data_IF_734974502501
#
_entry.id   IF_734974502501
#
_cell.length_a   1.000
_cell.length_b   1.000
_cell.length_c   1.000
_cell.angle_alpha   90.00
_cell.angle_beta   90.00
_cell.angle_gamma   90.00
#
_symmetry.space_group_name_H-M   'P 1'
#
loop_
_entity.id
_entity.type
_entity.pdbx_description
1 polymer ?
#
# COMPACT_ATOMS: atom_id res chain seq x y z
N UNK A 1 -64.65 -41.20 4.65
CA UNK A 1 -63.12 -41.16 4.81
C UNK A 1 -62.68 -39.99 4.31
N UNK A 2 -62.30 -39.14 5.26
CA UNK A 2 -60.77 -38.65 5.58
C UNK A 2 -59.92 -37.63 4.87
N UNK A 3 -60.40 -36.59 5.32
CA UNK A 3 -59.14 -35.84 5.40
C UNK A 3 -58.22 -35.91 5.43
N UNK A 4 -56.80 -35.66 4.58
CA UNK A 4 -55.21 -35.55 5.18
C UNK A 4 -54.87 -34.49 5.31
N UNK A 5 -55.36 -33.33 5.94
CA UNK A 5 -53.90 -32.55 6.15
C UNK A 5 -52.36 -33.26 6.56
N UNK A 6 -51.29 -32.55 5.46
CA UNK A 6 -50.26 -32.60 6.06
C UNK A 6 -49.47 -32.01 5.77
N UNK A 7 -49.29 -31.01 6.96
CA UNK A 7 -48.45 -30.13 7.17
C UNK A 7 -46.69 -30.63 7.00
N UNK A 8 -46.17 -29.14 6.94
CA UNK A 8 -44.87 -28.99 6.38
C UNK A 8 -43.72 -29.04 5.88
N UNK A 9 -43.51 -27.64 5.88
CA UNK A 9 -42.91 -26.63 4.80
C UNK A 9 -42.20 -25.14 4.54
N UNK A 10 -42.07 -25.75 6.49
CA UNK A 10 -41.92 -23.57 7.00
C UNK A 10 -40.30 -23.73 7.62
N UNK A 11 -39.46 -24.13 6.55
CA UNK A 11 -38.06 -23.84 6.75
C UNK A 11 -37.27 -23.52 6.20
N UNK A 12 -37.53 -22.84 5.06
CA UNK A 12 -36.28 -22.28 3.69
C UNK A 12 -36.19 -20.69 4.45
N UNK A 13 -37.13 -20.20 4.93
CA UNK A 13 -37.15 -18.39 5.11
C UNK A 13 -35.42 -17.87 5.65
N UNK A 14 -35.62 -18.64 7.10
CA UNK A 14 -34.50 -18.27 7.68
C UNK A 14 -33.05 -18.27 7.11
N UNK A 15 -32.92 -19.80 7.36
CA UNK A 15 -31.64 -20.39 6.43
C UNK A 15 -31.09 -18.88 5.16
N UNK A 16 -32.08 -19.00 4.27
CA UNK A 16 -31.69 -18.48 3.19
C UNK A 16 -31.09 -17.71 2.99
N UNK A 17 -32.32 -16.32 3.92
CA UNK A 17 -32.10 -15.47 4.36
C UNK A 17 -30.30 -15.09 5.12
N UNK A 18 -30.12 -16.09 5.85
CA UNK A 18 -28.67 -16.21 6.43
C UNK A 18 -27.21 -16.64 5.40
N UNK A 19 -27.60 -16.98 4.69
CA UNK A 19 -27.03 -17.39 3.22
C UNK A 19 -26.86 -16.02 2.67
N UNK A 20 -27.52 -15.22 2.37
CA UNK A 20 -27.89 -14.39 1.27
C UNK A 20 -26.89 -13.12 2.07
N UNK A 21 -26.99 -13.46 3.56
CA UNK A 21 -26.51 -12.24 4.05
C UNK A 21 -25.34 -12.49 3.91
N UNK A 22 -24.81 -13.55 4.09
CA UNK A 22 -22.91 -13.78 4.59
C UNK A 22 -22.62 -13.88 3.01
N UNK A 23 -23.28 -13.95 1.38
CA UNK A 23 -22.50 -14.07 0.21
C UNK A 23 -22.76 -11.94 0.00
N UNK A 24 -23.73 -11.74 0.33
CA UNK A 24 -23.46 -10.03 0.23
C UNK A 24 -22.27 -9.71 1.17
N UNK A 25 -22.10 -9.98 2.58
CA UNK A 25 -20.91 -9.72 3.19
C UNK A 25 -19.48 -10.06 2.64
N UNK A 26 -19.32 -11.28 2.05
CA UNK A 26 -18.27 -11.78 1.30
C UNK A 26 -18.02 -11.16 -0.04
N UNK A 27 -18.92 -10.24 -1.00
CA UNK A 27 -18.74 -10.00 -1.94
C UNK A 27 -18.61 -8.78 -1.41
N UNK A 28 -19.03 -7.55 -0.50
CA UNK A 28 -18.45 -6.32 -0.14
C UNK A 28 -17.37 -6.40 0.21
N UNK A 29 -16.79 -7.52 0.91
CA UNK A 29 -15.50 -7.45 1.04
C UNK A 29 -14.81 -7.81 -0.01
N UNK A 30 -14.73 -8.80 -0.88
CA UNK A 30 -13.77 -8.61 -2.37
C UNK A 30 -14.36 -7.80 -3.07
N UNK A 31 -15.06 -6.97 -3.47
CA UNK A 31 -15.54 -5.73 -4.09
C UNK A 31 -14.37 -4.58 -3.20
N UNK A 32 -14.44 -4.55 -2.16
CA UNK A 32 -13.32 -3.64 -1.25
C UNK A 32 -11.71 -4.02 -1.75
N UNK A 33 -11.48 -5.62 -1.59
CA UNK A 33 -9.94 -5.89 -2.52
C UNK A 33 -9.62 -5.29 -3.30
N UNK A 34 -10.59 -5.77 -4.20
CA UNK A 34 -10.53 -5.38 -5.65
C UNK A 34 -9.92 -3.97 -6.32
N UNK A 35 -11.20 -3.06 -5.20
CA UNK A 35 -10.97 -1.65 -5.29
C UNK A 35 -9.23 -1.51 -5.09
N UNK A 36 -8.62 -1.80 -3.47
CA UNK A 36 -7.08 -1.49 -3.20
C UNK A 36 -6.33 -1.80 -4.16
N UNK A 37 -6.65 -3.46 -4.65
CA UNK A 37 -5.88 -4.09 -5.69
C UNK A 37 -6.11 -3.01 -6.95
N UNK A 38 -6.76 -2.55 -7.56
CA UNK A 38 -6.52 -1.68 -8.86
C UNK A 38 -5.95 -0.84 -8.60
N UNK A 39 -6.41 -0.17 -7.15
CA UNK A 39 -5.73 1.55 -6.86
C UNK A 39 -4.26 0.26 -6.68
N UNK A 40 -3.51 -0.17 -6.24
CA UNK A 40 -1.95 -0.20 -5.98
C UNK A 40 -1.66 -0.73 -7.45
N UNK A 41 -2.09 -1.26 -8.35
CA UNK A 41 -1.62 -1.45 -9.84
C UNK A 41 -1.70 -0.30 -10.78
N UNK A 42 -2.54 0.73 -10.47
CA UNK A 42 -2.61 2.04 -10.96
C UNK A 42 -1.44 3.04 -10.81
N UNK A 43 -1.34 2.48 -9.89
CA UNK A 43 -0.10 3.90 -8.53
C UNK A 43 1.15 2.90 -8.75
N UNK A 44 0.93 1.73 -9.27
CA UNK A 44 2.66 1.25 -9.19
C UNK A 44 3.81 1.90 -9.45
N UNK A 45 4.25 2.48 -10.46
CA UNK A 45 4.81 3.56 -10.97
C UNK A 45 5.31 4.35 -9.80
N UNK A 46 4.21 5.32 -9.89
CA UNK A 46 4.41 6.38 -8.81
C UNK A 46 5.01 5.95 -7.04
N UNK A 47 4.45 4.70 -6.73
CA UNK A 47 4.94 3.99 -5.23
C UNK A 47 6.09 3.63 -5.48
N UNK A 48 6.58 2.31 -6.57
CA UNK A 48 7.47 2.21 -6.65
C UNK A 48 8.65 3.17 -6.73
N UNK A 49 8.78 4.42 -7.45
CA UNK A 49 9.49 5.39 -7.32
C UNK A 49 9.61 5.86 -6.22
N UNK A 50 8.41 6.91 -5.24
CA UNK A 50 8.56 6.93 -3.85
C UNK A 50 9.27 6.37 -3.10
N UNK A 51 8.93 4.89 -2.91
CA UNK A 51 9.85 3.73 -1.82
C UNK A 51 11.24 4.16 -2.47
N UNK A 52 11.61 4.14 -3.42
CA UNK A 52 13.13 4.14 -4.42
C UNK A 52 13.56 5.74 -3.34
N UNK A 53 13.15 6.49 -3.98
CA UNK A 53 13.63 8.16 -3.75
C UNK A 53 13.10 8.31 -1.76
N UNK A 54 12.66 7.42 -1.03
CA UNK A 54 12.27 7.10 0.56
C UNK A 54 14.10 6.50 0.76
N UNK A 55 14.19 5.28 0.10
CA UNK A 55 15.41 4.79 0.50
C UNK A 55 16.67 5.04 0.30
N UNK A 56 16.67 6.15 -0.79
CA UNK A 56 18.05 7.06 -1.68
C UNK A 56 18.04 8.03 -0.47
N UNK A 57 16.98 8.59 0.24
CA UNK A 57 17.13 10.11 0.80
C UNK A 57 17.67 9.24 2.42
N UNK A 58 16.60 8.49 2.58
CA UNK A 58 17.27 8.06 4.32
C UNK A 58 18.57 7.26 4.31
N UNK A 59 18.73 6.73 3.47
CA UNK A 59 20.49 5.67 3.79
C UNK A 59 21.48 6.68 3.24
N UNK A 60 21.43 7.99 1.86
CA UNK A 60 22.28 8.77 1.72
C UNK A 60 22.60 9.67 2.12
N UNK A 61 21.42 10.44 2.40
CA UNK A 61 21.30 11.44 3.30
C UNK A 61 22.35 11.75 4.60
N UNK A 62 21.90 11.01 4.79
CA UNK A 62 22.43 10.51 6.58
C UNK A 62 23.73 10.27 6.51
N UNK A 63 24.04 9.41 5.44
CA UNK A 63 25.15 8.96 5.17
C UNK A 63 26.47 10.26 4.88
N UNK A 64 25.82 10.88 3.95
CA UNK A 64 26.88 12.05 3.00
C UNK A 64 26.12 13.86 4.01
N UNK A 65 25.96 13.37 5.02
CA UNK A 65 25.31 14.50 6.22
C UNK A 65 26.32 14.34 7.36
N UNK A 66 26.62 13.22 7.54
CA UNK A 66 27.78 13.15 8.41
C UNK A 66 29.14 13.57 7.82
N UNK A 67 29.22 13.20 6.54
CA UNK A 67 30.76 13.68 6.12
C UNK A 67 30.76 15.56 5.60
N UNK A 68 29.28 16.00 5.56
CA UNK A 68 29.12 17.14 4.79
C UNK A 68 29.88 18.29 5.79
N UNK A 69 29.97 17.93 6.59
CA UNK A 69 30.54 19.09 7.58
C UNK A 69 32.19 19.25 7.64
N UNK A 70 32.83 17.83 7.31
CA UNK A 70 34.16 17.80 7.05
C UNK A 70 34.57 18.51 5.43
N UNK A 71 33.32 17.62 4.46
CA UNK A 71 33.53 18.33 2.84
C UNK A 71 33.93 19.76 2.94
N UNK A 72 32.89 20.46 3.64
CA UNK A 72 32.60 22.32 3.43
C UNK A 72 34.10 22.69 3.84
N UNK A 73 34.63 22.15 5.50
CA UNK A 73 35.80 22.84 5.81
C UNK A 73 37.08 22.13 4.86
N UNK A 74 37.20 21.49 3.84
CA UNK A 74 38.15 21.24 2.47
C UNK A 74 38.47 22.26 2.27
N UNK A 75 39.60 22.97 1.82
CA UNK A 75 40.30 23.77 0.54
C UNK A 75 39.65 23.50 -0.65
N UNK A 76 40.51 22.27 -0.52
CA UNK A 76 40.27 21.29 -1.97
C UNK A 76 39.80 20.20 -1.95
N UNK A 77 38.65 20.18 -3.19
CA UNK A 77 37.49 18.89 -3.05
C UNK A 77 37.48 18.39 -4.15
N UNK A 78 37.85 17.15 -4.27
CA UNK A 78 38.09 16.25 -5.58
C UNK A 78 36.54 16.36 -6.06
N UNK A 79 36.52 15.82 -7.64
CA UNK A 79 34.86 15.91 -8.65
C UNK A 79 33.57 15.11 -7.50
N UNK A 80 34.52 13.90 -7.29
CA UNK A 80 33.32 13.53 -6.38
C UNK A 80 32.63 13.89 -4.86
N UNK A 81 33.52 14.90 -4.31
CA UNK A 81 33.38 15.68 -2.97
C UNK A 81 32.22 16.45 -3.39
N UNK A 82 32.81 17.30 -4.73
CA UNK A 82 31.50 18.73 -5.27
C UNK A 82 30.51 17.82 -5.19
N UNK A 83 29.97 16.57 -5.93
CA UNK A 83 29.05 15.78 -6.76
C UNK A 83 28.25 15.28 -5.30
N UNK A 84 28.90 15.02 -4.28
CA UNK A 84 28.18 14.63 -2.95
C UNK A 84 27.70 15.76 -2.39
N UNK A 85 28.59 17.22 -2.49
CA UNK A 85 27.82 18.27 -1.88
C UNK A 85 26.45 18.67 -2.69
N UNK A 86 26.89 19.29 -4.23
CA UNK A 86 25.71 19.36 -5.16
C UNK A 86 24.44 18.38 -4.60
N UNK A 87 24.63 17.00 -4.39
CA UNK A 87 23.42 16.27 -3.90
C UNK A 87 22.39 16.35 -3.50
N UNK A 88 23.66 16.71 -2.30
CA UNK A 88 23.38 17.40 -0.71
C UNK A 88 22.39 18.23 -0.44
N UNK A 89 22.53 19.20 -1.48
CA UNK A 89 22.22 20.34 -1.24
C UNK A 89 20.79 21.05 -2.40
N UNK A 90 20.82 19.67 -3.08
CA UNK A 90 19.75 19.31 -4.09
C UNK A 90 18.82 18.69 -3.26
N UNK A 91 18.96 17.56 -2.35
CA UNK A 91 18.16 16.84 -1.83
C UNK A 91 18.03 17.69 -0.27
N UNK A 92 18.07 18.40 0.10
CA UNK A 92 18.25 19.02 1.84
C UNK A 92 16.16 18.94 2.29
#
# INVERSE_FOLDING_TARGET
MSEANKGGGGGGGRRDLLLLSTALVTRSQTDLLNKYLKKSQENKAKNDKERLDSYNKRNYRDYFGLLEGGLRQKKDLSESEKGILEWLDANK
#
